data_IF_925244095360
#
_entry.id   IF_925244095360
#
_cell.length_a   1.000
_cell.length_b   1.000
_cell.length_c   1.000
_cell.angle_alpha   90.00
_cell.angle_beta   90.00
_cell.angle_gamma   90.00
#
_symmetry.space_group_name_H-M   'P 1'
#
loop_
_entity.id
_entity.type
_entity.pdbx_description
1 polymer ?
#
# COMPACT_ATOMS: atom_id res chain seq x y z
N UNK A 1 -66.60 -23.32 -17.68
CA UNK A 1 -65.66 -21.70 -18.79
C UNK A 1 -65.25 -22.28 -19.63
N UNK A 2 -65.08 -22.30 -21.20
CA UNK A 2 -66.77 -21.52 -21.93
C UNK A 2 -66.52 -21.95 -23.30
N UNK A 3 -67.37 -22.82 -23.30
CA UNK A 3 -68.20 -23.35 -24.43
C UNK A 3 -68.47 -22.34 -26.18
N UNK A 4 -68.43 -22.24 -26.58
CA UNK A 4 -68.88 -21.80 -28.22
C UNK A 4 -68.47 -22.60 -29.23
N UNK A 5 -69.29 -22.98 -30.02
CA UNK A 5 -70.72 -22.68 -31.00
C UNK A 5 -70.00 -21.27 -32.02
N UNK A 6 -70.91 -21.48 -33.26
CA UNK A 6 -70.47 -21.37 -34.63
C UNK A 6 -70.12 -21.99 -35.88
N UNK A 7 -70.35 -22.38 -36.80
CA UNK A 7 -71.41 -21.79 -37.81
C UNK A 7 -71.25 -22.77 -38.87
N UNK A 8 -73.07 -22.59 -38.99
CA UNK A 8 -73.40 -23.81 -40.49
C UNK A 8 -73.53 -22.93 -42.16
N UNK A 9 -73.02 -23.15 -42.53
CA UNK A 9 -73.51 -22.61 -44.02
C UNK A 9 -74.02 -24.06 -44.99
N UNK A 10 -74.44 -24.47 -45.76
CA UNK A 10 -75.85 -23.89 -46.35
C UNK A 10 -75.53 -23.60 -47.56
N UNK A 11 -75.56 -24.31 -48.81
CA UNK A 11 -75.81 -24.00 -50.31
C UNK A 11 -76.46 -25.62 -50.92
N UNK A 12 -77.66 -25.59 -51.19
CA UNK A 12 -78.33 -24.93 -52.16
C UNK A 12 -77.99 -25.35 -53.34
N UNK A 13 -78.33 -26.94 -54.12
CA UNK A 13 -78.81 -27.01 -55.54
C UNK A 13 -79.27 -26.10 -56.45
N UNK A 14 -79.03 -25.85 -57.59
CA UNK A 14 -79.46 -24.87 -58.31
C UNK A 14 -79.50 -25.78 -60.16
N UNK A 15 -80.60 -25.95 -60.18
CA UNK A 15 -81.60 -26.69 -61.27
C UNK A 15 -81.78 -25.31 -62.22
N UNK A 16 -81.41 -25.28 -63.08
CA UNK A 16 -82.07 -24.53 -64.34
C UNK A 16 -82.33 -25.31 -65.56
N UNK A 17 -83.76 -25.34 -65.82
CA UNK A 17 -84.47 -23.82 -66.38
C UNK A 17 -83.86 -23.97 -67.67
N UNK A 18 -84.68 -24.53 -68.99
CA UNK A 18 -86.13 -23.71 -69.33
C UNK A 18 -85.58 -23.18 -70.77
N UNK A 19 -85.39 -23.44 -71.61
CA UNK A 19 -86.22 -23.03 -73.16
C UNK A 19 -86.72 -24.04 -73.89
N UNK A 20 -87.77 -23.79 -74.41
CA UNK A 20 -88.77 -22.52 -74.06
C UNK A 20 -89.11 -21.59 -75.95
N UNK A 21 -89.63 -22.43 -77.22
CA UNK A 21 -89.45 -21.90 -78.45
C UNK A 21 -90.81 -23.18 -78.80
N UNK A 22 -92.07 -22.92 -79.31
CA UNK A 22 -92.48 -21.42 -79.76
C UNK A 22 -92.94 -21.45 -81.08
N UNK A 23 -94.28 -21.35 -81.89
CA UNK A 23 -94.51 -21.19 -82.99
C UNK A 23 -95.26 -22.95 -83.62
N UNK A 24 -96.09 -22.84 -84.02
CA UNK A 24 -97.66 -21.79 -84.44
C UNK A 24 -98.59 -22.57 -84.43
N UNK A 25 -99.72 -21.97 -83.66
CA UNK A 25 -101.39 -22.48 -83.65
C UNK A 25 -102.13 -22.65 -85.29
N UNK A 26 -101.79 -23.24 -86.19
CA UNK A 26 -102.71 -22.87 -87.24
C UNK A 26 -103.65 -23.17 -86.57
N UNK A 27 -105.01 -22.60 -87.12
CA UNK A 27 -106.55 -22.28 -86.96
C UNK A 27 -107.28 -24.05 -87.00
N UNK A 28 -107.46 -24.62 -85.78
CA UNK A 28 -108.24 -25.77 -86.02
C UNK A 28 -109.87 -25.52 -86.72
N UNK A 29 -109.76 -25.58 -88.10
CA UNK A 29 -110.58 -25.80 -88.87
C UNK A 29 -111.22 -27.30 -87.87
N UNK A 30 -112.44 -27.58 -87.37
CA UNK A 30 -112.80 -28.38 -87.17
C UNK A 30 -113.22 -29.39 -88.37
N UNK A 31 -111.98 -30.68 -88.19
CA UNK A 31 -111.72 -31.76 -89.03
C UNK A 31 -113.31 -32.48 -88.78
N UNK A 32 -113.91 -32.50 -90.05
CA UNK A 32 -115.24 -33.46 -90.12
C UNK A 32 -114.68 -34.48 -91.07
N UNK A 33 -114.97 -35.87 -90.14
CA UNK A 33 -114.75 -36.83 -91.35
C UNK A 33 -115.89 -37.33 -92.39
N UNK A 34 -115.88 -37.32 -93.82
CA UNK A 34 -116.38 -37.83 -94.80
C UNK A 34 -117.75 -38.35 -94.62
N UNK A 35 -119.06 -38.56 -95.09
CA UNK A 35 -119.87 -39.36 -94.35
C UNK A 35 -119.43 -40.57 -95.18
N UNK A 36 -119.04 -40.55 -96.12
CA UNK A 36 -118.80 -41.96 -97.24
C UNK A 36 -117.80 -42.63 -97.19
N UNK A 37 -116.77 -41.90 -97.18
CA UNK A 37 -115.22 -42.70 -97.30
C UNK A 37 -114.64 -42.25 -95.74
N UNK A 38 -115.36 -41.44 -94.75
CA UNK A 38 -114.26 -41.47 -93.51
C UNK A 38 -112.90 -40.28 -93.59
N UNK A 39 -112.80 -40.01 -94.90
CA UNK A 39 -111.40 -38.78 -94.99
C UNK A 39 -111.49 -37.76 -94.15
N UNK A 40 -110.64 -37.42 -93.75
CA UNK A 40 -110.57 -35.88 -92.91
C UNK A 40 -111.09 -35.00 -93.63
N UNK A 41 -111.92 -34.00 -93.71
CA UNK A 41 -112.77 -33.10 -94.34
C UNK A 41 -112.26 -31.77 -93.62
N UNK A 42 -111.63 -30.42 -93.95
CA UNK A 42 -111.44 -29.76 -93.43
C UNK A 42 -112.61 -28.53 -93.53
N UNK A 43 -112.97 -28.44 -92.22
CA UNK A 43 -114.15 -27.18 -92.45
C UNK A 43 -113.15 -26.11 -92.64
N UNK A 44 -113.91 -25.21 -94.07
CA UNK A 44 -113.27 -23.73 -93.40
C UNK A 44 -114.85 -22.96 -92.50
N UNK A 45 -113.86 -22.28 -92.07
CA UNK A 45 -115.00 -21.54 -90.98
C UNK A 45 -115.64 -20.24 -92.25
N UNK A 46 -116.75 -20.39 -92.85
CA UNK A 46 -117.19 -19.33 -93.42
C UNK A 46 -118.85 -19.85 -93.52
N UNK A 47 -119.81 -18.27 -93.73
CA UNK A 47 -121.18 -18.45 -93.91
C UNK A 47 -121.43 -19.49 -94.91
N UNK A 48 -121.87 -20.63 -94.87
CA UNK A 48 -121.98 -21.62 -95.63
C UNK A 48 -123.02 -22.85 -94.95
N UNK A 49 -123.42 -23.99 -96.02
CA UNK A 49 -123.52 -25.50 -95.19
C UNK A 49 -122.52 -26.11 -94.94
N UNK A 50 -121.72 -27.01 -94.29
CA UNK A 50 -121.04 -27.40 -93.50
C UNK A 50 -120.73 -28.46 -94.91
N UNK A 51 -119.68 -28.91 -95.67
CA UNK A 51 -119.56 -29.89 -96.47
C UNK A 51 -119.16 -31.08 -95.69
N UNK A 52 -120.50 -32.11 -96.12
CA UNK A 52 -120.43 -33.57 -95.70
C UNK A 52 -119.48 -34.59 -96.27
N UNK A 53 -119.08 -34.60 -96.99
CA UNK A 53 -118.36 -35.47 -98.14
C UNK A 53 -117.29 -34.41 -99.10
N UNK A 54 -115.92 -35.33 -99.37
CA UNK A 54 -114.76 -34.60 -99.43
C UNK A 54 -114.61 -34.86 -101.23
N UNK A 55 -114.44 -33.25 -101.55
CA UNK A 55 -114.13 -33.51 -102.58
C UNK A 55 -113.55 -34.10 -103.74
N UNK A 56 -112.40 -34.46 -103.57
CA UNK A 56 -111.26 -35.10 -104.22
C UNK A 56 -112.10 -36.35 -104.81
N UNK A 57 -112.65 -37.30 -103.84
CA UNK A 57 -113.00 -38.40 -104.70
C UNK A 57 -114.57 -38.62 -104.89
N UNK A 58 -115.31 -37.51 -105.51
CA UNK A 58 -117.07 -37.31 -105.77
C UNK A 58 -117.29 -38.27 -105.08
N UNK A 59 -117.16 -38.36 -103.61
CA UNK A 59 -117.86 -39.17 -102.20
C UNK A 59 -119.44 -38.77 -102.45
N UNK A 60 -119.86 -37.21 -102.67
CA UNK A 60 -121.17 -36.55 -102.73
C UNK A 60 -121.86 -37.55 -103.70
N UNK A 61 -121.21 -37.79 -105.28
CA UNK A 61 -122.04 -38.76 -105.97
C UNK A 61 -122.53 -39.78 -106.16
N UNK A 62 -121.22 -40.50 -105.50
CA UNK A 62 -120.85 -42.05 -105.19
C UNK A 62 -122.31 -42.06 -103.73
N UNK A 63 -122.40 -41.50 -102.85
CA UNK A 63 -123.56 -41.25 -101.81
C UNK A 63 -125.02 -41.24 -102.57
N UNK A 64 -124.96 -40.08 -102.94
CA UNK A 64 -125.90 -39.74 -103.98
C UNK A 64 -126.32 -40.96 -104.98
N UNK A 65 -125.82 -41.87 -105.62
CA UNK A 65 -126.29 -43.16 -106.44
C UNK A 65 -126.72 -43.76 -105.63
N UNK A 66 -125.81 -44.36 -104.36
CA UNK A 66 -125.89 -45.04 -103.23
C UNK A 66 -127.33 -45.04 -102.60
N UNK A 67 -127.80 -43.63 -102.37
CA UNK A 67 -129.10 -43.54 -102.08
C UNK A 67 -130.19 -43.64 -103.04
N UNK A 68 -129.96 -43.11 -104.66
CA UNK A 68 -131.19 -43.73 -105.72
C UNK A 68 -131.10 -45.12 -105.39
N UNK A 69 -130.10 -46.12 -105.55
CA UNK A 69 -129.67 -47.22 -105.32
C UNK A 69 -131.12 -48.13 -104.13
N UNK A 70 -130.81 -47.33 -103.37
CA UNK A 70 -131.61 -47.82 -102.08
C UNK A 70 -133.09 -47.06 -102.50
N UNK A 71 -133.57 -46.37 -103.52
CA UNK A 71 -134.87 -46.02 -103.73
C UNK A 71 -135.79 -46.54 -104.76
N UNK A 72 -133.93 -47.03 -105.94
CA UNK A 72 -134.38 -47.66 -106.73
C UNK A 72 -135.22 -49.08 -106.53
N UNK A 73 -134.47 -50.22 -105.75
CA UNK A 73 -134.92 -51.44 -105.98
C UNK A 73 -134.97 -51.83 -104.31
N UNK A 74 -136.01 -51.79 -103.83
CA UNK A 74 -136.79 -52.68 -102.87
C UNK A 74 -136.81 -53.93 -103.27
N UNK A 75 -136.31 -54.90 -102.85
CA UNK A 75 -136.10 -56.00 -102.73
C UNK A 75 -134.98 -56.27 -102.85
N UNK A 76 -134.88 -58.07 -102.74
CA UNK A 76 -133.25 -59.18 -102.40
C UNK A 76 -132.28 -58.62 -103.42
N UNK A 77 -132.39 -58.36 -104.94
CA UNK A 77 -131.40 -57.55 -105.37
C UNK A 77 -130.99 -56.62 -104.70
N UNK A 78 -131.39 -55.55 -104.18
CA UNK A 78 -131.22 -54.54 -103.84
C UNK A 78 -129.91 -54.75 -102.61
N UNK A 79 -130.89 -55.90 -101.95
CA UNK A 79 -129.97 -56.54 -100.77
C UNK A 79 -128.88 -57.09 -100.81
N UNK A 80 -128.50 -57.88 -101.96
CA UNK A 80 -127.23 -58.38 -102.46
C UNK A 80 -126.22 -57.28 -102.72
N UNK A 81 -126.90 -56.29 -104.11
CA UNK A 81 -126.10 -55.37 -104.11
C UNK A 81 -125.24 -54.71 -103.03
N UNK A 82 -125.85 -54.31 -101.86
CA UNK A 82 -125.41 -53.80 -100.30
C UNK A 82 -124.45 -54.80 -99.98
N UNK A 83 -124.91 -55.28 -99.90
CA UNK A 83 -124.29 -57.19 -99.67
C UNK A 83 -122.44 -57.20 -100.15
N UNK A 84 -122.52 -56.86 -101.72
CA UNK A 84 -121.42 -56.89 -102.69
C UNK A 84 -120.97 -55.31 -102.23
N UNK A 85 -121.59 -54.14 -101.91
CA UNK A 85 -121.04 -52.63 -101.87
C UNK A 85 -119.54 -52.62 -100.26
N UNK A 86 -120.64 -53.37 -99.51
CA UNK A 86 -119.86 -53.78 -98.16
C UNK A 86 -118.94 -54.34 -98.16
N UNK A 87 -118.70 -55.56 -98.69
CA UNK A 87 -117.87 -56.52 -99.15
C UNK A 87 -116.57 -55.46 -99.95
N UNK A 88 -116.68 -54.88 -100.87
CA UNK A 88 -116.27 -54.41 -101.84
C UNK A 88 -114.81 -53.09 -101.22
N UNK A 89 -116.02 -52.15 -99.58
CA UNK A 89 -115.33 -51.85 -98.72
C UNK A 89 -114.33 -52.29 -97.73
N UNK A 90 -115.01 -52.96 -97.27
CA UNK A 90 -114.16 -54.15 -96.48
C UNK A 90 -112.90 -54.48 -97.03
N UNK A 91 -113.13 -54.98 -98.16
CA UNK A 91 -112.08 -55.39 -99.02
C UNK A 91 -110.65 -54.09 -99.30
N UNK A 92 -111.70 -53.11 -99.80
CA UNK A 92 -110.70 -51.85 -99.76
C UNK A 92 -109.80 -51.54 -98.86
N UNK A 93 -111.01 -51.15 -97.35
CA UNK A 93 -110.48 -50.96 -95.96
C UNK A 93 -108.97 -52.10 -95.54
N UNK A 94 -109.37 -53.15 -96.10
CA UNK A 94 -108.34 -54.43 -95.48
C UNK A 94 -107.21 -54.26 -96.33
N UNK A 95 -107.21 -53.88 -97.40
CA UNK A 95 -106.39 -53.88 -98.53
C UNK A 95 -105.22 -52.77 -98.16
N UNK A 96 -105.78 -51.60 -97.68
CA UNK A 96 -105.30 -50.02 -97.15
C UNK A 96 -104.93 -50.75 -95.90
N UNK A 97 -105.13 -51.26 -94.59
CA UNK A 97 -104.63 -51.72 -93.72
C UNK A 97 -103.25 -52.81 -93.83
N UNK A 98 -103.80 -53.28 -94.83
CA UNK A 98 -102.62 -54.27 -94.90
C UNK A 98 -101.20 -53.75 -95.62
N UNK A 99 -101.65 -53.20 -97.03
CA UNK A 99 -100.46 -52.54 -97.92
C UNK A 99 -99.43 -51.70 -96.86
N UNK A 100 -99.65 -51.08 -96.20
CA UNK A 100 -98.68 -50.14 -95.39
C UNK A 100 -98.02 -51.32 -94.70
N UNK A 101 -98.54 -52.27 -93.72
CA UNK A 101 -98.14 -53.18 -92.90
C UNK A 101 -97.16 -54.24 -93.94
N UNK A 102 -97.42 -54.61 -95.04
CA UNK A 102 -96.44 -55.53 -96.14
C UNK A 102 -95.54 -54.52 -96.16
N UNK A 103 -95.35 -53.38 -96.74
CA UNK A 103 -94.53 -52.52 -96.62
C UNK A 103 -93.49 -52.52 -96.34
N UNK A 104 -93.57 -52.14 -94.36
CA UNK A 104 -93.30 -52.51 -93.66
C UNK A 104 -92.66 -53.57 -93.82
N UNK A 105 -92.89 -54.56 -93.67
CA UNK A 105 -92.65 -56.12 -93.76
C UNK A 105 -91.30 -56.72 -94.99
N UNK A 106 -91.72 -55.52 -96.17
CA UNK A 106 -91.08 -55.58 -96.94
C UNK A 106 -89.84 -55.34 -96.99
N UNK A 107 -89.90 -54.14 -96.48
CA UNK A 107 -88.86 -53.02 -96.71
C UNK A 107 -87.79 -53.55 -95.11
N UNK A 108 -88.29 -54.01 -94.28
CA UNK A 108 -87.84 -54.91 -93.20
C UNK A 108 -86.81 -56.20 -93.19
N UNK A 109 -87.56 -57.17 -94.03
CA UNK A 109 -87.31 -58.44 -95.05
C UNK A 109 -86.86 -58.48 -96.34
N UNK A 110 -86.29 -57.09 -96.74
CA UNK A 110 -85.89 -56.75 -97.63
C UNK A 110 -84.17 -57.27 -97.28
N UNK A 111 -83.45 -57.28 -98.69
CA UNK A 111 -81.60 -57.71 -97.67
C UNK A 111 -81.54 -56.45 -97.43
N UNK A 112 -81.80 -55.19 -98.27
CA UNK A 112 -81.14 -53.43 -97.43
C UNK A 112 -81.44 -53.17 -96.12
N UNK A 113 -82.52 -53.88 -96.14
CA UNK A 113 -83.56 -53.31 -94.06
C UNK A 113 -82.82 -54.48 -93.03
N UNK A 114 -82.69 -55.64 -93.57
CA UNK A 114 -81.61 -56.46 -92.75
C UNK A 114 -80.26 -56.15 -92.40
N UNK A 115 -79.37 -55.72 -93.70
CA UNK A 115 -78.26 -55.66 -93.20
C UNK A 115 -78.57 -53.91 -92.73
N UNK A 116 -79.00 -53.00 -92.87
CA UNK A 116 -79.35 -51.77 -92.16
C UNK A 116 -79.51 -52.59 -90.58
N UNK A 117 -80.37 -53.08 -89.99
CA UNK A 117 -80.31 -53.92 -88.63
C UNK A 117 -79.11 -54.33 -88.27
N UNK A 118 -78.42 -55.10 -89.19
CA UNK A 118 -77.37 -55.88 -88.83
C UNK A 118 -76.23 -54.75 -88.12
N UNK A 119 -76.12 -53.52 -89.50
CA UNK A 119 -75.29 -52.71 -89.34
C UNK A 119 -75.42 -51.62 -87.80
N UNK A 120 -76.62 -51.46 -87.59
CA UNK A 120 -77.42 -50.94 -86.29
C UNK A 120 -76.84 -51.90 -85.31
N UNK A 121 -76.62 -52.68 -85.34
CA UNK A 121 -76.94 -53.99 -84.15
C UNK A 121 -74.93 -54.21 -83.90
N UNK A 122 -74.51 -53.42 -84.66
CA UNK A 122 -72.96 -54.06 -85.03
C UNK A 122 -72.46 -52.72 -84.39
N UNK A 123 -72.67 -51.42 -84.78
CA UNK A 123 -72.55 -50.33 -84.26
C UNK A 123 -72.80 -49.97 -82.87
N UNK A 124 -73.73 -50.41 -82.25
CA UNK A 124 -74.54 -50.36 -80.99
C UNK A 124 -73.38 -51.34 -80.11
N UNK A 125 -73.08 -52.75 -80.66
CA UNK A 125 -72.13 -53.58 -80.49
C UNK A 125 -70.35 -52.93 -79.85
N UNK A 126 -70.28 -52.26 -81.32
CA UNK A 126 -68.80 -51.53 -81.23
C UNK A 126 -69.13 -50.19 -80.06
N UNK A 127 -70.21 -49.22 -79.83
CA UNK A 127 -69.74 -48.84 -78.67
C UNK A 127 -70.32 -49.27 -77.64
N UNK A 128 -71.10 -50.21 -77.11
CA UNK A 128 -70.44 -50.84 -76.05
C UNK A 128 -69.52 -51.41 -75.55
N UNK A 129 -68.56 -52.23 -76.57
CA UNK A 129 -67.46 -52.37 -76.27
C UNK A 129 -66.61 -51.41 -76.01
N UNK A 130 -66.60 -50.21 -76.72
CA UNK A 130 -65.99 -49.10 -76.44
C UNK A 130 -66.00 -48.81 -75.52
N UNK A 131 -67.54 -48.34 -75.12
CA UNK A 131 -67.67 -47.66 -73.69
C UNK A 131 -67.15 -48.52 -72.19
N UNK A 132 -67.56 -50.12 -72.42
CA UNK A 132 -66.55 -51.02 -71.28
C UNK A 132 -64.86 -51.47 -71.88
N UNK A 133 -64.72 -50.89 -72.55
CA UNK A 133 -63.19 -50.94 -72.49
C UNK A 133 -62.62 -49.69 -71.55
N UNK A 134 -62.96 -48.33 -71.96
CA UNK A 134 -62.94 -47.03 -71.68
C UNK A 134 -63.33 -46.90 -69.76
N UNK A 135 -63.87 -47.62 -69.35
CA UNK A 135 -64.99 -48.21 -68.23
C UNK A 135 -63.80 -48.92 -67.16
N UNK A 136 -62.91 -49.71 -68.17
CA UNK A 136 -62.26 -51.09 -67.47
C UNK A 136 -60.48 -49.76 -67.43
N UNK A 137 -60.57 -49.05 -68.26
CA UNK A 137 -59.08 -48.17 -68.29
C UNK A 137 -59.58 -47.34 -66.99
N UNK A 138 -60.60 -46.59 -66.72
CA UNK A 138 -60.92 -45.70 -66.17
C UNK A 138 -60.94 -46.52 -64.29
N UNK A 139 -61.09 -47.47 -64.06
CA UNK A 139 -60.98 -48.68 -63.21
C UNK A 139 -59.95 -49.17 -62.82
N UNK A 140 -58.88 -48.95 -63.80
CA UNK A 140 -57.47 -49.72 -63.37
C UNK A 140 -56.88 -48.28 -63.08
N UNK A 141 -56.84 -46.71 -63.56
CA UNK A 141 -56.37 -45.72 -63.51
C UNK A 141 -57.45 -45.34 -61.97
N UNK A 142 -58.11 -45.58 -61.43
CA UNK A 142 -58.53 -45.26 -59.75
C UNK A 142 -57.88 -46.25 -59.18
N UNK A 143 -57.53 -47.90 -59.55
CA UNK A 143 -56.85 -48.44 -58.63
C UNK A 143 -55.36 -48.32 -58.46
N UNK A 144 -54.90 -47.64 -59.71
CA UNK A 144 -53.34 -46.50 -59.75
C UNK A 144 -53.15 -46.06 -58.29
N UNK A 145 -54.26 -45.06 -58.78
CA UNK A 145 -54.30 -43.85 -57.57
C UNK A 145 -54.99 -44.10 -56.30
N UNK A 146 -55.69 -44.76 -56.32
CA UNK A 146 -56.07 -45.52 -54.79
C UNK A 146 -54.21 -46.28 -54.20
N UNK A 147 -53.78 -46.80 -55.01
CA UNK A 147 -52.82 -47.30 -54.56
C UNK A 147 -51.28 -46.31 -54.26
N UNK A 148 -51.39 -45.73 -55.21
CA UNK A 148 -50.53 -44.29 -54.74
C UNK A 148 -50.85 -43.35 -53.93
N UNK A 149 -51.92 -43.53 -53.34
CA UNK A 149 -52.48 -42.84 -52.40
C UNK A 149 -51.86 -43.82 -51.17
N UNK A 150 -52.13 -44.70 -50.96
CA UNK A 150 -51.86 -45.82 -49.86
C UNK A 150 -50.63 -45.82 -49.38
N UNK A 151 -49.79 -45.65 -50.83
CA UNK A 151 -48.33 -45.80 -50.59
C UNK A 151 -47.86 -44.41 -49.87
N UNK A 152 -48.68 -42.94 -49.90
CA UNK A 152 -48.53 -42.21 -49.52
C UNK A 152 -48.42 -42.22 -48.08
N UNK A 153 -49.63 -42.33 -47.60
CA UNK A 153 -50.14 -42.52 -46.78
C UNK A 153 -49.43 -43.02 -45.87
N UNK A 154 -49.06 -44.36 -46.11
CA UNK A 154 -47.67 -45.54 -45.53
C UNK A 154 -46.47 -44.37 -45.31
N UNK A 155 -45.83 -43.60 -45.95
CA UNK A 155 -44.65 -43.21 -46.02
C UNK A 155 -45.32 -42.34 -45.00
N UNK A 156 -45.75 -41.36 -45.12
CA UNK A 156 -46.18 -40.25 -43.93
C UNK A 156 -46.34 -40.31 -42.90
N UNK A 157 -47.63 -41.64 -42.69
CA UNK A 157 -47.49 -42.42 -41.52
C UNK A 157 -45.97 -42.94 -40.62
N UNK A 158 -45.12 -43.34 -41.69
CA UNK A 158 -43.65 -43.97 -40.91
C UNK A 158 -43.08 -42.80 -40.77
N UNK A 159 -42.82 -41.64 -41.39
CA UNK A 159 -42.06 -40.29 -41.06
C UNK A 159 -42.63 -39.62 -39.86
N UNK A 160 -44.01 -40.03 -39.54
CA UNK A 160 -44.61 -39.27 -38.14
C UNK A 160 -44.23 -40.19 -37.10
N UNK A 161 -44.20 -41.38 -36.99
CA UNK A 161 -43.65 -42.40 -36.35
C UNK A 161 -42.10 -42.23 -35.86
N UNK A 162 -41.84 -41.43 -37.18
CA UNK A 162 -40.20 -41.80 -36.61
C UNK A 162 -39.71 -40.40 -36.10
N UNK A 163 -40.48 -39.58 -36.32
CA UNK A 163 -40.39 -38.11 -35.97
C UNK A 163 -40.92 -38.03 -34.53
N UNK A 164 -42.12 -39.06 -33.78
CA UNK A 164 -42.38 -39.18 -32.72
C UNK A 164 -41.65 -39.71 -31.84
N UNK A 165 -40.54 -40.71 -32.43
CA UNK A 165 -39.93 -41.34 -31.70
C UNK A 165 -38.32 -40.96 -31.47
N UNK A 166 -38.13 -39.93 -32.62
CA UNK A 166 -36.82 -38.58 -32.46
C UNK A 166 -37.15 -37.64 -31.19
N UNK A 167 -38.31 -37.54 -31.02
CA UNK A 167 -39.19 -36.79 -30.05
C UNK A 167 -38.95 -37.40 -28.37
N UNK A 168 -39.62 -38.75 -28.44
CA UNK A 168 -39.32 -39.69 -27.27
C UNK A 168 -38.04 -39.69 -26.70
N UNK A 169 -37.16 -39.45 -27.51
CA UNK A 169 -35.56 -40.18 -27.84
C UNK A 169 -35.36 -38.54 -27.01
N UNK A 170 -35.40 -37.62 -27.64
CA UNK A 170 -35.10 -35.87 -27.17
C UNK A 170 -35.45 -35.64 -25.78
N UNK A 171 -36.73 -36.43 -25.55
CA UNK A 171 -37.49 -35.78 -24.38
C UNK A 171 -36.54 -36.77 -23.01
N UNK A 172 -36.34 -38.10 -23.31
CA UNK A 172 -35.56 -38.81 -22.07
C UNK A 172 -34.37 -38.19 -22.53
N UNK A 173 -33.59 -37.69 -22.90
CA UNK A 173 -32.28 -37.21 -23.05
C UNK A 173 -32.39 -36.32 -21.67
N UNK A 174 -33.32 -35.51 -22.41
CA UNK A 174 -33.26 -34.05 -22.00
C UNK A 174 -33.68 -34.61 -20.26
N UNK A 175 -34.79 -35.18 -20.33
CA UNK A 175 -35.09 -36.05 -18.79
C UNK A 175 -33.28 -36.67 -17.65
N UNK A 176 -33.12 -37.23 -18.65
CA UNK A 176 -31.41 -37.22 -17.92
C UNK A 176 -30.58 -36.86 -17.98
N UNK A 177 -30.15 -35.75 -18.77
CA UNK A 177 -29.60 -34.13 -18.23
C UNK A 177 -30.13 -33.51 -16.98
N UNK A 178 -31.43 -33.64 -17.09
CA UNK A 178 -31.73 -32.69 -15.80
C UNK A 178 -31.71 -33.86 -14.48
N UNK A 179 -31.84 -34.59 -14.88
CA UNK A 179 -31.74 -35.28 -13.23
C UNK A 179 -29.69 -35.69 -12.97
N UNK A 180 -28.85 -35.29 -13.96
CA UNK A 180 -27.65 -35.76 -13.61
C UNK A 180 -27.17 -34.15 -12.95
N UNK A 181 -27.89 -32.87 -13.48
CA UNK A 181 -27.55 -32.06 -13.28
C UNK A 181 -28.41 -31.59 -11.96
N UNK A 182 -29.62 -32.06 -11.40
CA UNK A 182 -30.22 -32.04 -9.97
C UNK A 182 -29.06 -32.66 -9.02
N UNK A 183 -28.57 -34.30 -9.39
CA UNK A 183 -27.53 -34.80 -8.79
C UNK A 183 -26.32 -34.15 -8.10
N UNK A 184 -25.69 -32.97 -9.61
CA UNK A 184 -24.29 -32.42 -9.56
C UNK A 184 -24.74 -31.28 -8.48
N UNK A 185 -26.11 -30.68 -8.37
CA UNK A 185 -26.64 -29.49 -7.59
C UNK A 185 -26.59 -29.83 -6.17
N UNK A 186 -27.03 -31.31 -5.85
CA UNK A 186 -27.30 -31.92 -4.54
C UNK A 186 -25.96 -31.94 -3.93
N UNK A 187 -24.81 -33.02 -5.11
CA UNK A 187 -23.65 -32.87 -4.83
C UNK A 187 -22.55 -31.74 -3.89
N UNK A 188 -22.81 -30.64 -4.75
CA UNK A 188 -21.97 -29.25 -4.25
C UNK A 188 -23.13 -28.59 -3.13
N UNK A 189 -23.98 -29.03 -2.96
CA UNK A 189 -24.58 -28.16 -1.59
C UNK A 189 -24.12 -29.19 -0.56
N UNK A 190 -24.17 -30.26 -0.41
CA UNK A 190 -23.17 -31.10 0.00
C UNK A 190 -21.90 -30.97 0.77
N UNK A 191 -20.94 -30.74 -0.35
CA UNK A 191 -20.00 -30.20 -0.42
C UNK A 191 -19.60 -28.90 0.29
N UNK A 192 -20.52 -27.77 0.19
CA UNK A 192 -20.33 -26.60 0.63
C UNK A 192 -20.83 -26.58 2.11
N UNK A 193 -22.00 -27.26 2.34
CA UNK A 193 -22.55 -27.49 3.79
C UNK A 193 -21.06 -27.97 4.40
N UNK A 194 -20.40 -29.27 3.94
CA UNK A 194 -19.35 -29.56 4.75
C UNK A 194 -18.33 -28.65 4.88
N UNK A 195 -18.05 -27.80 3.84
CA UNK A 195 -16.93 -26.98 3.60
C UNK A 195 -17.55 -25.57 4.95
N UNK A 196 -18.45 -25.32 5.02
CA UNK A 196 -19.07 -24.15 6.15
C UNK A 196 -19.09 -25.05 7.32
N UNK A 197 -19.18 -26.45 7.40
CA UNK A 197 -19.40 -27.02 9.00
C UNK A 197 -17.75 -26.86 9.89
N UNK A 198 -16.61 -27.14 8.50
CA UNK A 198 -15.64 -26.82 8.92
C UNK A 198 -14.64 -26.00 8.91
N UNK A 199 -15.18 -25.07 8.66
CA UNK A 199 -14.54 -23.20 8.37
C UNK A 199 -15.20 -22.94 9.91
N UNK A 200 -16.50 -23.18 10.35
CA UNK A 200 -17.23 -22.93 11.71
C UNK A 200 -16.36 -23.89 12.85
N UNK A 201 -16.20 -25.30 12.90
CA UNK A 201 -14.95 -25.96 13.50
C UNK A 201 -13.84 -25.39 14.07
N UNK A 202 -13.25 -24.96 12.74
CA UNK A 202 -11.72 -24.18 12.55
C UNK A 202 -11.97 -22.70 13.65
N UNK A 203 -13.19 -22.14 12.90
CA UNK A 203 -13.44 -20.44 13.98
C UNK A 203 -13.85 -21.04 15.41
N UNK A 204 -14.08 -21.81 15.70
CA UNK A 204 -14.52 -22.40 17.27
C UNK A 204 -13.35 -22.64 17.91
N UNK A 205 -12.33 -23.37 16.95
CA UNK A 205 -10.95 -24.04 17.49
C UNK A 205 -10.03 -22.77 17.67
N UNK A 206 -10.10 -21.81 16.90
CA UNK A 206 -9.01 -20.25 16.75
C UNK A 206 -9.85 -19.30 18.01
N UNK A 207 -11.09 -19.13 18.33
CA UNK A 207 -11.29 -18.94 19.20
C UNK A 207 -10.91 -19.34 20.86
N UNK A 208 -11.36 -20.63 20.73
CA UNK A 208 -10.37 -21.04 21.29
C UNK A 208 -8.95 -20.95 21.95
N UNK A 209 -8.54 -21.26 21.04
CA UNK A 209 -6.91 -20.96 21.59
C UNK A 209 -6.81 -19.09 21.94
N UNK A 210 -7.45 -18.26 21.11
CA UNK A 210 -7.48 -17.21 21.55
C UNK A 210 -7.52 -17.07 22.93
N UNK A 211 -8.63 -17.26 23.16
CA UNK A 211 -9.09 -17.26 24.87
C UNK A 211 -8.08 -17.76 25.96
N UNK A 212 -7.70 -18.94 25.42
CA UNK A 212 -7.08 -19.58 26.38
C UNK A 212 -5.21 -18.39 26.02
N UNK A 213 -5.18 -18.00 24.99
CA UNK A 213 -3.88 -17.63 25.30
C UNK A 213 -4.05 -15.68 26.07
N UNK A 214 -4.87 -15.38 25.49
CA UNK A 214 -5.51 -14.33 26.78
C UNK A 214 -5.85 -14.56 28.10
N UNK A 215 -6.53 -15.40 28.67
CA UNK A 215 -6.34 -16.09 30.11
C UNK A 215 -4.94 -16.28 30.45
N UNK A 216 -4.30 -16.71 29.48
CA UNK A 216 -2.18 -17.42 29.66
C UNK A 216 -1.77 -15.60 29.99
N UNK A 217 -2.60 -14.54 29.23
CA UNK A 217 -1.37 -13.53 29.10
C UNK A 217 -1.90 -12.37 30.54
N UNK A 218 -3.40 -12.80 30.70
CA UNK A 218 -3.95 -11.97 32.11
C UNK A 218 -3.21 -12.33 33.26
N UNK A 219 -3.13 -13.53 33.15
CA UNK A 219 -2.37 -14.93 34.10
C UNK A 219 -0.92 -14.22 34.70
N UNK A 220 0.21 -14.08 33.77
CA UNK A 220 1.20 -13.84 33.24
C UNK A 220 1.50 -12.53 33.72
N UNK A 221 0.37 -11.45 33.19
CA UNK A 221 -0.18 -10.14 33.71
C UNK A 221 -0.12 -9.89 35.66
N UNK A 222 -1.06 -11.33 36.22
CA UNK A 222 -1.43 -10.93 37.53
C UNK A 222 0.22 -11.14 37.97
N UNK A 223 0.44 -12.31 37.63
CA UNK A 223 2.03 -12.67 38.44
C UNK A 223 3.24 -11.55 38.28
N UNK A 224 3.30 -10.84 37.27
CA UNK A 224 4.13 -9.77 37.04
C UNK A 224 3.82 -8.75 37.81
N UNK A 225 2.60 -7.80 38.09
CA UNK A 225 2.26 -6.92 38.89
C UNK A 225 2.11 -7.66 40.69
N UNK A 226 2.24 -8.82 40.69
CA UNK A 226 2.51 -9.37 41.98
C UNK A 226 4.10 -9.29 42.33
N UNK A 227 4.97 -9.94 41.33
CA UNK A 227 6.04 -9.47 41.75
C UNK A 227 6.98 -8.21 41.99
N UNK A 228 6.47 -7.18 40.88
CA UNK A 228 6.43 -5.90 40.95
C UNK A 228 5.93 -5.59 42.23
N UNK A 229 4.87 -5.86 43.14
CA UNK A 229 4.53 -4.92 44.52
C UNK A 229 5.19 -5.75 45.25
N UNK A 230 5.69 -7.28 45.36
CA UNK A 230 6.62 -7.94 46.20
C UNK A 230 7.77 -7.10 46.35
N UNK A 231 8.59 -7.29 44.89
CA UNK A 231 10.11 -5.87 44.56
C UNK A 231 9.80 -4.66 45.02
N UNK A 232 8.77 -4.22 45.73
CA UNK A 232 8.41 -2.76 45.72
C UNK A 232 8.60 -2.69 47.20
N UNK A 233 8.05 -4.12 47.67
CA UNK A 233 7.60 -4.01 49.40
C UNK A 233 9.06 -4.45 49.87
N UNK A 234 9.25 -4.93 49.14
CA UNK A 234 10.99 -5.14 49.78
C UNK A 234 12.47 -4.22 49.24
N UNK A 235 11.83 -3.50 48.26
CA UNK A 235 12.54 -2.21 47.83
C UNK A 235 12.14 -1.08 49.38
N UNK A 236 10.99 -0.77 49.63
CA UNK A 236 10.46 0.07 50.54
C UNK A 236 11.24 -0.85 51.95
N UNK A 237 10.88 -1.96 52.50
CA UNK A 237 11.68 -2.42 53.64
C UNK A 237 13.25 -2.40 53.53
N UNK A 238 14.06 -2.69 52.54
CA UNK A 238 15.64 -2.00 52.10
C UNK A 238 15.98 -0.65 52.67
N UNK A 239 14.81 -0.24 52.30
CA UNK A 239 15.13 1.28 52.14
C UNK A 239 14.91 1.82 53.45
N UNK A 240 13.73 1.10 54.43
CA UNK A 240 13.39 1.63 55.72
C UNK A 240 14.35 1.00 56.55
N UNK A 241 14.93 -0.04 56.38
CA UNK A 241 15.76 -0.42 56.99
C UNK A 241 17.67 0.19 56.22
N UNK A 242 17.85 0.46 55.46
CA UNK A 242 18.80 1.83 55.49
C UNK A 242 18.75 2.53 55.84
N UNK A 243 17.61 3.46 56.17
CA UNK A 243 17.42 4.53 56.74
C UNK A 243 17.62 4.23 58.31
N UNK A 244 17.13 3.08 58.95
CA UNK A 244 17.33 2.85 60.34
C UNK A 244 18.94 2.83 60.89
N UNK A 245 19.35 1.68 59.29
CA UNK A 245 21.03 1.44 59.85
C UNK A 245 22.01 2.79 59.45
N UNK A 246 21.19 3.99 58.66
CA UNK A 246 21.72 5.13 58.67
C UNK A 246 21.39 6.42 60.07
N UNK A 247 20.12 5.91 60.17
CA UNK A 247 19.90 6.44 61.98
C UNK A 247 21.30 6.28 63.24
N UNK A 248 21.42 4.62 62.79
CA UNK A 248 21.88 4.39 63.96
C UNK A 248 23.64 4.22 63.20
N UNK A 249 24.16 4.39 62.44
CA UNK A 249 25.59 4.84 61.99
C UNK A 249 25.17 6.44 62.50
N UNK A 250 24.66 7.33 62.01
CA UNK A 250 24.33 9.07 62.67
C UNK A 250 24.24 8.83 64.11
N UNK A 251 23.50 7.96 64.99
CA UNK A 251 23.72 7.61 66.04
C UNK A 251 25.82 7.17 66.68
N UNK A 252 25.96 6.00 66.13
CA UNK A 252 26.94 5.54 66.49
C UNK A 252 27.95 7.04 65.98
N UNK A 253 27.95 7.86 65.41
CA UNK A 253 28.64 8.88 64.67
C UNK A 253 28.49 10.11 65.83
N UNK A 254 27.14 10.00 66.02
CA UNK A 254 27.58 11.76 67.35
C UNK A 254 27.84 10.54 68.37
N UNK A 255 27.91 9.30 69.04
CA UNK A 255 28.51 9.29 69.94
C UNK A 255 29.88 8.75 69.84
N UNK A 256 30.48 8.56 68.68
CA UNK A 256 32.05 8.59 68.66
C UNK A 256 32.16 10.19 68.67
N UNK A 257 31.96 11.09 68.07
CA UNK A 257 32.07 12.04 68.04
C UNK A 257 31.97 13.01 69.65
N UNK A 258 30.99 12.30 69.99
CA UNK A 258 30.58 12.44 71.73
C UNK A 258 31.78 12.14 72.40
N UNK A 259 32.25 11.06 72.30
CA UNK A 259 33.59 10.20 72.24
C UNK A 259 34.84 10.97 72.11
N UNK A 260 34.87 11.37 71.15
CA UNK A 260 36.06 11.83 70.30
C UNK A 260 36.17 13.65 71.08
N UNK A 261 34.88 13.91 71.50
CA UNK A 261 34.47 15.49 72.34
C UNK A 261 35.13 15.22 73.84
N UNK A 262 34.37 13.87 74.62
CA UNK A 262 34.89 13.64 75.55
C UNK A 262 36.29 13.04 75.75
N UNK A 263 37.38 12.93 74.58
CA UNK A 263 38.63 12.11 74.69
C UNK A 263 39.28 13.76 74.33
N UNK A 264 38.83 14.54 73.56
CA UNK A 264 39.90 15.99 73.04
C UNK A 264 39.28 16.73 74.78
N UNK A 265 38.17 16.67 75.20
CA UNK A 265 37.96 17.49 76.68
C UNK A 265 38.86 16.82 77.60
N UNK A 266 38.65 15.28 77.98
CA UNK A 266 39.66 14.45 78.85
C UNK A 266 41.42 14.69 78.19
N UNK A 267 41.72 15.22 76.67
CA UNK A 267 42.96 15.96 76.34
C UNK A 267 42.96 16.73 76.81
N UNK A 268 42.56 18.30 76.75
CA UNK A 268 42.49 19.30 77.40
C UNK A 268 42.84 19.21 78.84
N UNK A 269 41.63 18.25 79.60
CA UNK A 269 41.90 18.67 80.82
C UNK A 269 42.73 17.36 81.71
N UNK A 270 43.47 16.55 80.71
CA UNK A 270 44.75 16.08 80.95
C UNK A 270 46.28 17.40 80.53
N UNK A 271 45.77 17.67 79.52
CA UNK A 271 46.81 18.50 79.35
C UNK A 271 46.79 19.63 80.03
N UNK A 272 45.37 20.02 81.04
CA UNK A 272 45.21 21.23 82.24
C UNK A 272 45.63 20.75 83.27
N UNK A 273 45.58 19.42 83.42
CA UNK A 273 46.21 18.76 84.82
C UNK A 273 47.19 18.26 85.09
N UNK A 274 47.86 18.26 82.97
CA UNK A 274 49.64 17.97 83.18
C UNK A 274 50.38 19.75 83.36
N UNK A 275 49.42 20.90 82.69
CA UNK A 275 49.58 21.86 83.05
C UNK A 275 50.43 22.64 84.54
N UNK A 276 48.76 22.14 85.44
CA UNK A 276 49.18 22.80 86.76
C UNK A 276 49.86 21.66 87.35
N UNK A 277 49.64 20.35 87.07
CA UNK A 277 50.93 19.36 87.86
C UNK A 277 52.22 19.96 87.17
N UNK A 278 52.26 20.81 86.70
CA UNK A 278 53.78 20.90 86.14
C UNK A 278 54.31 22.85 86.83
N UNK A 279 52.63 23.18 86.61
CA UNK A 279 53.20 24.27 87.49
C UNK A 279 52.86 24.20 88.92
N UNK A 280 52.37 23.40 89.39
CA UNK A 280 52.25 22.80 91.02
C UNK A 280 53.48 22.49 91.09
N UNK A 281 53.94 21.36 90.32
CA UNK A 281 55.48 20.82 90.33
C UNK A 281 56.52 21.73 90.12
N UNK A 282 56.52 22.87 89.42
CA UNK A 282 57.32 24.64 89.24
C UNK A 282 56.82 25.07 90.16
N UNK A 283 56.10 25.38 90.83
CA UNK A 283 55.53 25.67 92.10
C UNK A 283 56.34 25.24 93.45
N UNK A 284 56.05 24.09 93.86
CA UNK A 284 56.59 23.41 94.60
C UNK A 284 58.54 23.14 94.35
N UNK A 285 59.06 22.94 93.04
CA UNK A 285 60.06 23.35 93.02
C UNK A 285 61.04 24.45 93.17
N UNK A 286 60.05 25.63 92.56
CA UNK A 286 60.31 26.99 92.74
C UNK A 286 60.07 27.36 94.47
N UNK A 287 59.87 26.82 95.30
CA UNK A 287 59.35 26.88 96.68
C UNK A 287 60.54 26.15 97.44
N UNK A 288 61.18 24.96 96.72
CA UNK A 288 62.46 23.77 97.28
C UNK A 288 63.51 24.65 96.68
N UNK A 289 63.38 25.45 95.43
CA UNK A 289 64.53 25.97 94.77
C UNK A 289 64.38 27.59 95.03
N UNK A 290 63.47 28.21 96.26
CA UNK A 290 63.78 29.48 96.46
C UNK A 290 64.80 29.46 97.82
N UNK A 291 64.15 27.99 98.83
CA UNK A 291 64.63 27.99 100.15
C UNK A 291 66.32 27.34 99.84
N UNK A 292 66.59 26.26 98.66
CA UNK A 292 68.24 25.92 98.44
C UNK A 292 68.69 27.08 97.48
N UNK A 293 68.24 27.88 96.97
CA UNK A 293 68.99 29.13 96.27
C UNK A 293 69.57 30.39 97.38
N UNK A 294 68.18 30.50 98.59
CA UNK A 294 68.46 31.17 99.81
C UNK A 294 70.21 30.62 100.53
N UNK A 295 70.37 29.23 100.22
CA UNK A 295 71.77 28.90 101.11
C UNK A 295 72.57 28.67 100.38
N UNK A 296 72.19 28.00 99.59
CA UNK A 296 72.76 27.62 97.79
C UNK A 296 73.33 29.52 97.04
N UNK A 297 72.68 30.14 97.70
CA UNK A 297 73.67 31.67 97.18
C UNK A 297 74.44 32.51 98.06
N UNK A 298 74.27 32.03 99.70
CA UNK A 298 75.73 32.30 100.00
C UNK A 298 76.44 30.75 99.85
N UNK A 299 76.62 29.63 99.56
CA UNK A 299 77.51 29.28 99.01
C UNK A 299 78.10 28.97 97.58
N UNK A 300 77.55 29.91 97.01
CA UNK A 300 76.99 30.15 95.41
C UNK A 300 77.91 31.76 95.88
N UNK A 301 77.32 32.45 96.31
CA UNK A 301 78.66 33.49 96.67
C UNK A 301 80.51 33.67 96.83
N UNK A 302 80.56 32.03 97.13
CA UNK A 302 81.69 31.83 98.05
C UNK A 302 82.60 31.37 97.18
N UNK A 303 81.62 30.24 96.50
CA UNK A 303 82.16 29.90 95.03
C UNK A 303 82.10 30.66 93.70
N UNK A 304 80.97 31.74 93.59
CA UNK A 304 81.52 32.91 92.87
C UNK A 304 82.58 33.44 93.38
N UNK A 305 83.30 33.35 93.96
CA UNK A 305 84.68 33.75 94.17
C UNK A 305 86.05 32.66 93.19
N UNK A 306 85.60 31.21 94.14
CA UNK A 306 85.78 30.45 93.83
C UNK A 306 86.36 29.85 91.96
N UNK A 307 85.29 29.77 91.52
CA UNK A 307 84.71 29.25 90.04
C UNK A 307 84.75 31.12 89.42
N UNK A 308 84.31 32.04 89.78
CA UNK A 308 84.50 32.93 88.90
C UNK A 308 86.73 33.09 88.71
N UNK A 309 87.30 32.34 89.55
CA UNK A 309 88.63 32.67 89.24
C UNK A 309 88.93 31.65 88.39
N UNK A 310 88.69 30.35 88.63
CA UNK A 310 88.88 28.97 87.60
C UNK A 310 88.03 28.94 86.72
N UNK A 311 86.78 29.45 86.36
CA UNK A 311 85.70 29.89 84.97
C UNK A 311 86.70 30.91 84.63
N UNK A 312 87.08 32.08 85.33
CA UNK A 312 87.76 32.99 84.45
C UNK A 312 88.87 32.13 83.86
N UNK A 313 89.80 31.41 84.21
CA UNK A 313 90.50 30.72 84.00
C UNK A 313 90.02 30.12 82.83
N UNK A 314 89.16 29.50 82.32
CA UNK A 314 88.25 27.97 81.91
C UNK A 314 87.39 28.50 81.00
N UNK A 315 87.02 29.28 81.37
CA UNK A 315 86.10 30.69 80.26
C UNK A 315 86.98 31.26 79.54
N UNK A 316 87.74 31.86 80.00
CA UNK A 316 88.76 32.27 79.04
C UNK A 316 89.40 31.24 78.62
N UNK A 317 89.75 30.35 78.39
CA UNK A 317 90.07 29.20 78.06
C UNK A 317 89.37 28.88 76.83
N UNK A 318 87.58 28.43 77.56
CA UNK A 318 86.81 28.36 76.52
C UNK A 318 86.28 29.12 75.58
N UNK A 319 86.21 30.08 76.10
CA UNK A 319 85.71 31.48 75.06
C UNK A 319 87.13 31.52 74.41
N UNK A 320 88.36 31.48 74.83
CA UNK A 320 89.26 31.69 73.77
C UNK A 320 89.54 30.51 73.05
N UNK A 321 88.82 29.52 73.29
CA UNK A 321 88.57 28.55 72.38
C UNK A 321 87.89 28.09 71.41
N UNK A 322 86.15 28.47 71.99
CA UNK A 322 84.92 28.13 71.43
C UNK A 322 84.78 29.98 70.78
N UNK A 323 85.14 30.75 71.26
CA UNK A 323 85.49 32.04 70.67
C UNK A 323 86.70 32.21 69.43
N UNK A 324 87.56 31.31 69.22
CA UNK A 324 88.87 31.16 68.34
C UNK A 324 87.82 30.20 67.28
N UNK A 325 86.96 29.63 67.86
CA UNK A 325 86.47 28.15 66.72
C UNK A 325 85.37 28.85 66.29
N UNK A 326 84.31 29.51 67.13
CA UNK A 326 83.08 30.44 66.53
C UNK A 326 83.59 31.64 66.26
N UNK A 327 84.86 32.51 66.88
CA UNK A 327 85.07 33.76 65.84
C UNK A 327 86.16 32.66 64.47
N UNK A 328 86.58 31.79 64.55
CA UNK A 328 86.91 31.26 62.88
C UNK A 328 85.66 30.66 62.36
N UNK A 329 84.77 30.29 62.88
CA UNK A 329 83.43 30.35 62.27
C UNK A 329 82.76 31.15 61.78
N UNK A 330 82.69 31.99 62.55
CA UNK A 330 82.21 33.22 62.29
C UNK A 330 82.94 34.59 61.83
N UNK A 331 84.59 34.53 61.65
CA UNK A 331 85.29 34.93 60.73
C UNK A 331 85.14 34.26 59.67
N UNK A 332 85.24 32.65 59.26
CA UNK A 332 85.17 32.35 58.10
C UNK A 332 83.30 32.41 57.46
N UNK A 333 82.62 32.18 58.03
CA UNK A 333 81.14 32.56 57.30
C UNK A 333 80.95 34.11 57.39
N UNK A 334 81.40 35.44 58.35
CA UNK A 334 81.04 37.00 58.00
C UNK A 334 82.65 36.86 57.21
N UNK A 335 83.42 36.04 56.54
CA UNK A 335 84.66 36.55 55.85
C UNK A 335 83.81 35.99 54.89
N UNK A 336 83.65 34.75 54.59
CA UNK A 336 82.45 34.07 53.47
C UNK A 336 81.10 35.27 52.90
N UNK A 337 80.81 36.32 53.79
CA UNK A 337 79.50 37.01 53.78
C UNK A 337 79.89 38.41 53.49
N UNK A 338 81.24 38.37 54.15
CA UNK A 338 81.86 39.87 54.13
C UNK A 338 82.83 39.70 52.33
N UNK A 339 83.28 38.46 52.38
CA UNK A 339 83.25 38.44 50.50
C UNK A 339 82.46 38.18 49.90
N UNK A 340 81.17 37.79 49.94
CA UNK A 340 79.96 37.70 49.18
C UNK A 340 79.33 38.69 49.56
N UNK A 341 79.08 39.66 50.93
CA UNK A 341 78.57 40.97 50.45
C UNK A 341 79.64 42.48 50.22
N UNK A 342 80.88 42.07 50.06
CA UNK A 342 81.85 43.03 49.79
C UNK A 342 82.58 42.51 48.57
N UNK A 343 81.94 41.74 47.47
CA UNK A 343 82.26 41.60 46.48
C UNK A 343 80.68 42.06 45.20
N UNK A 344 79.36 41.89 46.46
CA UNK A 344 78.30 42.50 45.80
C UNK A 344 78.58 44.06 46.23
N UNK A 345 78.35 44.40 47.25
CA UNK A 345 79.38 46.12 47.95
C UNK A 345 79.95 46.63 47.10
N UNK A 346 81.23 45.82 46.90
CA UNK A 346 82.31 46.18 46.28
C UNK A 346 82.56 45.89 44.55
N UNK A 347 81.46 44.97 43.80
CA UNK A 347 81.03 45.53 42.88
C UNK A 347 80.12 46.10 42.68
N UNK A 348 78.74 46.67 43.36
CA UNK A 348 78.49 47.56 43.47
C UNK A 348 78.79 49.09 43.72
N UNK A 349 79.51 48.89 44.99
CA UNK A 349 80.43 50.34 44.42
C UNK A 349 81.65 50.09 43.76
N UNK A 350 82.28 49.47 42.92
CA UNK A 350 82.99 49.37 41.92
C UNK A 350 82.56 49.81 40.90
N UNK A 351 81.14 49.52 40.73
CA UNK A 351 80.19 50.19 39.29
C UNK A 351 79.73 51.41 39.64
N UNK A 352 79.59 51.91 40.95
CA UNK A 352 79.04 53.38 41.56
C UNK A 352 80.21 54.06 41.44
N UNK A 353 81.48 53.23 41.81
CA UNK A 353 82.68 54.30 41.75
C UNK A 353 83.52 54.03 40.73
N UNK A 354 83.25 53.69 39.75
CA UNK A 354 83.99 53.72 38.43
C UNK A 354 82.89 54.42 37.86
N UNK A 355 81.73 54.43 37.92
CA UNK A 355 81.37 55.63 37.53
C UNK A 355 81.21 56.99 38.18
N UNK A 356 81.10 57.17 39.80
CA UNK A 356 81.92 58.23 40.00
C UNK A 356 83.21 58.57 40.32
N UNK A 357 84.13 57.59 40.19
CA UNK A 357 85.50 58.03 39.70
C UNK A 357 86.04 57.88 38.25
N UNK A 358 85.08 57.62 37.13
CA UNK A 358 85.35 58.13 35.95
C UNK A 358 84.89 59.73 35.87
N UNK A 359 83.91 59.62 36.69
CA UNK A 359 83.19 61.84 36.85
C UNK A 359 83.52 62.09 37.70
N UNK A 360 84.64 61.67 38.58
CA UNK A 360 85.48 62.32 39.50
C UNK A 360 87.00 62.22 39.18
N UNK A 361 87.33 61.43 38.22
CA UNK A 361 88.52 61.32 37.67
C UNK A 361 88.72 62.04 36.46
N UNK A 362 87.94 62.87 35.59
CA UNK A 362 87.39 63.77 34.73
C UNK A 362 87.81 65.53 36.06
N UNK A 363 87.19 65.39 36.88
CA UNK A 363 87.03 66.50 37.81
C UNK A 363 88.40 66.61 38.29
N UNK A 364 88.99 65.69 39.05
CA UNK A 364 90.25 65.72 39.68
C UNK A 364 91.79 65.57 38.86
N UNK A 365 91.20 65.25 37.85
CA UNK A 365 92.59 65.80 36.37
C UNK A 365 92.07 67.25 36.21
N UNK A 366 90.37 67.44 35.99
CA UNK A 366 90.28 69.10 35.54
C UNK A 366 91.08 69.70 37.10
N UNK A 367 91.09 69.38 38.55
CA UNK A 367 91.50 70.59 39.12
C UNK A 367 92.97 69.96 39.84
N UNK A 368 93.34 69.01 38.91
CA UNK A 368 94.76 68.43 39.22
C UNK A 368 95.76 70.04 37.96
N UNK A 369 94.84 69.99 37.13
CA UNK A 369 95.86 70.97 36.12
C UNK A 369 95.73 71.73 36.74
N UNK A 370 94.62 72.64 37.37
CA UNK A 370 94.85 74.20 38.17
C UNK A 370 95.23 73.98 39.09
N UNK A 371 95.25 72.85 39.90
CA UNK A 371 96.52 72.80 40.91
C UNK A 371 97.92 72.88 40.63
N UNK A 372 98.31 71.90 39.34
CA UNK A 372 99.77 71.99 38.83
C UNK A 372 99.74 73.42 38.26
N UNK A 373 98.89 74.21 37.79
CA UNK A 373 99.07 75.52 37.47
C UNK A 373 98.97 76.70 38.15
N UNK A 374 98.24 76.28 39.23
CA UNK A 374 98.69 77.15 40.82
C UNK A 374 99.95 76.67 41.55
N UNK A 375 100.26 75.30 41.55
CA UNK A 375 101.85 74.84 41.78
C UNK A 375 102.60 75.44 41.28
N UNK A 376 102.89 76.13 39.93
CA UNK A 376 103.98 76.40 38.98
C UNK A 376 103.92 77.68 39.23
N UNK A 377 102.75 78.66 39.33
CA UNK A 377 103.01 79.55 40.04
C UNK A 377 103.43 79.79 41.07
N UNK A 378 103.02 79.29 41.84
CA UNK A 378 104.26 78.88 43.90
C UNK A 378 105.49 78.80 43.39
N UNK A 379 105.97 77.94 42.65
CA UNK A 379 106.92 77.38 42.28
C UNK A 379 107.82 78.69 41.99
N UNK A 380 107.25 79.22 40.80
CA UNK A 380 108.42 80.88 40.65
C UNK A 380 108.33 81.39 41.53
N UNK A 381 107.51 81.79 42.40
CA UNK A 381 107.51 82.68 43.96
C UNK A 381 108.59 82.08 44.36
N UNK A 382 108.53 80.67 44.96
CA UNK A 382 109.75 79.95 45.64
C UNK A 382 110.96 79.64 44.76
N UNK A 383 111.41 80.42 43.68
CA UNK A 383 112.82 80.61 42.75
C UNK A 383 113.03 82.19 42.86
N UNK A 384 111.75 82.77 43.35
CA UNK A 384 112.49 83.93 43.65
C UNK A 384 112.61 84.08 44.76
N UNK A 385 111.80 83.21 45.91
CA UNK A 385 112.46 83.50 47.02
C UNK A 385 113.57 82.94 47.45
N UNK A 386 114.08 81.89 47.25
CA UNK A 386 115.06 81.58 47.64
C UNK A 386 116.42 82.46 46.11
N UNK A 387 115.96 83.22 45.62
CA UNK A 387 117.19 84.17 44.84
C UNK A 387 117.47 85.04 46.53
N UNK A 388 116.50 85.59 46.60
CA UNK A 388 116.44 86.54 48.01
C UNK A 388 117.24 85.84 48.93
N UNK A 389 116.85 84.58 49.43
CA UNK A 389 117.77 83.56 50.58
C UNK A 389 119.03 83.48 50.33
N UNK A 390 119.02 83.16 48.78
CA UNK A 390 120.67 82.81 48.52
C UNK A 390 121.53 84.01 48.26
N UNK A 391 120.50 85.15 47.82
CA UNK A 391 121.74 86.47 48.02
C UNK A 391 121.82 86.58 49.74
N UNK A 392 121.02 86.52 50.67
CA UNK A 392 120.68 86.61 52.14
C UNK A 392 122.11 85.43 52.94
N UNK A 393 121.55 84.31 52.40
CA UNK A 393 123.21 83.59 52.95
C UNK A 393 124.14 83.78 52.09
N UNK A 394 124.61 84.04 50.79
CA UNK A 394 125.47 84.49 50.27
C UNK A 394 126.26 85.84 50.92
N UNK A 395 125.45 86.74 51.50
CA UNK A 395 125.89 87.77 52.91
C UNK A 395 126.29 87.49 53.74
N UNK A 396 125.51 86.33 54.51
CA UNK A 396 125.72 85.84 55.84
C UNK A 396 126.97 85.28 55.63
N UNK A 397 126.99 84.07 54.98
CA UNK A 397 128.68 83.13 54.12
C UNK A 397 129.79 84.39 54.24
N UNK A 398 129.93 85.20 53.55
CA UNK A 398 130.92 86.16 53.30
C UNK A 398 130.96 86.37 55.04
N UNK A 399 129.85 87.14 55.70
CA UNK A 399 130.10 87.22 57.03
C UNK A 399 130.53 86.35 57.88
N UNK A 400 130.35 85.10 58.06
CA UNK A 400 130.81 84.13 58.56
C UNK A 400 132.38 83.65 58.09
N UNK A 401 132.76 83.74 57.11
CA UNK A 401 134.06 83.36 57.00
C UNK A 401 135.06 84.50 57.34
N UNK A 402 134.61 86.06 57.53
CA UNK A 402 135.14 86.71 57.82
C UNK A 402 135.46 86.37 59.35
N UNK A 403 133.99 86.29 59.97
CA UNK A 403 134.46 85.44 61.52
C UNK A 403 135.21 84.56 61.70
N UNK A 404 135.43 83.16 60.62
CA UNK A 404 136.00 81.90 61.23
C UNK A 404 137.57 81.84 60.63
N UNK A 405 137.81 82.81 60.03
CA UNK A 405 139.58 83.38 59.87
C UNK A 405 139.74 84.33 60.79
N UNK A 406 139.12 85.28 61.16
CA UNK A 406 139.63 85.82 62.60
C UNK A 406 139.57 85.35 63.58
N UNK A 407 138.72 84.01 63.52
CA UNK A 407 138.79 83.45 64.52
C UNK A 407 139.58 82.52 64.63
N UNK A 408 140.48 81.30 63.15
CA UNK A 408 141.71 80.45 63.46
C UNK A 408 143.21 81.62 63.50
N UNK A 409 142.93 82.89 63.13
CA UNK A 409 143.93 83.65 63.11
C UNK A 409 144.22 84.51 64.73
N UNK A 410 142.96 84.56 65.52
CA UNK A 410 142.76 84.38 66.93
C UNK A 410 143.33 82.88 67.89
N UNK A 411 143.04 81.79 67.19
CA UNK A 411 143.59 80.79 68.04
C UNK A 411 145.19 80.44 67.81
N UNK A 412 145.53 80.97 66.56
CA UNK A 412 146.86 80.41 66.08
C UNK A 412 148.23 82.06 66.97
N UNK A 413 147.47 82.94 67.53
CA UNK A 413 147.82 84.28 68.18
C UNK A 413 147.91 84.28 69.34
N UNK A 414 149.08 84.35 70.32
CA UNK A 414 149.36 84.10 71.99
C UNK A 414 148.66 83.29 72.90
N UNK A 415 149.48 82.56 74.03
CA UNK A 415 150.90 83.71 73.98
C UNK A 415 152.15 81.81 74.69
N UNK A 416 153.49 81.45 74.79
CA UNK A 416 154.44 80.75 74.92
C UNK A 416 154.31 79.49 75.93
N UNK A 417 154.19 77.96 75.58
CA UNK A 417 155.15 77.41 76.65
C UNK A 417 154.46 76.99 78.31
N UNK A 418 154.69 75.78 79.15
CA UNK A 418 155.30 74.73 78.62
C UNK A 418 154.51 73.60 78.92
N UNK A 419 155.07 72.18 78.71
CA UNK A 419 154.55 70.96 79.28
C UNK A 419 154.06 69.71 77.90
N UNK A 420 154.39 68.77 77.24
CA UNK A 420 155.41 67.66 77.67
C UNK A 420 154.53 66.65 78.54
N UNK A 421 154.20 65.54 77.85
CA UNK A 421 155.31 64.26 77.75
C UNK A 421 155.54 63.71 76.42
N UNK A 422 156.29 62.27 76.78
CA UNK A 422 157.46 61.88 76.11
C UNK A 422 156.56 61.08 74.49
N UNK A 423 157.22 61.32 73.24
CA UNK A 423 157.80 60.38 72.36
C UNK A 423 159.49 60.58 73.30
N UNK A 424 160.39 58.84 73.14
CA UNK A 424 160.08 58.55 71.49
C UNK A 424 160.45 56.70 71.12
N UNK A 425 160.65 56.85 70.41
CA UNK A 425 161.79 54.71 69.38
C UNK A 425 160.81 53.94 70.17
N UNK A 426 161.06 53.20 68.80
CA UNK A 426 161.37 52.87 67.78
C UNK A 426 160.54 52.20 67.03
N UNK A 427 160.35 52.65 65.12
CA UNK A 427 161.58 52.90 64.36
C UNK A 427 160.61 53.40 63.09
#
# INVERSE_FOLDING_TARGET
MAITETEGAAEHGRAAGSDGEGTSEGGTGAVTACKHCGTAIERRAGRGRPREYCPERDCQAAAKRERELRRATPGLEGALARAEDLYGRMEKGLAAAIAPLAQVLADELSPAGVEAKLSAVQAEAHTRVAIARTEREQAFEQVRLAREATEHARREREEIRERMREALAERDTALADAETAREQALAALREAAMTERRAEQAAEQAERRAARAEAEADQAARQAREQVQAASAEARQAREEAGQAGRLAEQADRRADRAAAERDASRTEAEMARRARTEAEQAAAAAIARAQAAEAERDRALARAAEAEQARAEAVGRAARSAADAAQATARAAEADRKAGARVRTAERQAAAAVAAAVEGERTAAAERDRLAALLEIERARVADLRAQTETLRAESAGLRERAVTAELRAAAAPPSPGRPPGPAQR
#
